data_IF_430363767586
#
_entry.id   IF_430363767586
#
_cell.length_a   1.000
_cell.length_b   1.000
_cell.length_c   1.000
_cell.angle_alpha   90.00
_cell.angle_beta   90.00
_cell.angle_gamma   90.00
#
_symmetry.space_group_name_H-M   'P 1'
#
loop_
_entity.id
_entity.type
_entity.pdbx_description
1 polymer ?
#
# COMPACT_ATOMS: atom_id res chain seq x y z
N UNK A 1 26.97 -29.45 -29.93
CA UNK A 1 26.41 -29.99 -28.59
C UNK A 1 26.24 -31.05 -28.28
N UNK A 2 24.68 -31.78 -28.85
CA UNK A 2 24.28 -33.05 -28.37
C UNK A 2 24.76 -34.10 -29.60
N UNK A 3 25.66 -34.18 -30.21
CA UNK A 3 26.42 -35.23 -31.08
C UNK A 3 27.71 -35.59 -30.01
N UNK A 4 27.91 -34.65 -29.63
CA UNK A 4 29.50 -34.84 -28.90
C UNK A 4 29.08 -35.46 -27.01
N UNK A 5 28.19 -34.94 -26.76
CA UNK A 5 27.32 -35.68 -25.26
C UNK A 5 27.06 -36.79 -25.57
N UNK A 6 26.22 -37.14 -26.82
CA UNK A 6 26.15 -38.72 -27.16
C UNK A 6 27.14 -39.23 -27.36
N UNK A 7 28.70 -39.77 -28.07
CA UNK A 7 29.24 -40.09 -28.19
C UNK A 7 30.15 -40.22 -26.69
N UNK A 8 30.39 -39.11 -26.05
CA UNK A 8 31.08 -39.60 -24.64
C UNK A 8 29.52 -40.50 -23.84
N UNK A 9 28.59 -40.32 -24.28
CA UNK A 9 28.29 -41.23 -22.85
C UNK A 9 27.95 -42.63 -23.69
N UNK A 10 28.35 -42.81 -24.60
CA UNK A 10 28.71 -44.07 -25.71
C UNK A 10 29.88 -45.09 -25.41
N UNK A 11 30.45 -44.27 -24.78
CA UNK A 11 32.20 -44.90 -24.55
C UNK A 11 32.08 -44.95 -22.93
N UNK A 12 31.18 -44.34 -22.16
CA UNK A 12 31.27 -44.87 -21.15
C UNK A 12 30.80 -46.07 -20.00
N UNK A 13 31.90 -46.17 -18.72
CA UNK A 13 30.77 -48.09 -18.02
C UNK A 13 29.72 -47.78 -17.69
N UNK A 14 28.73 -48.44 -17.35
CA UNK A 14 27.58 -48.22 -16.95
C UNK A 14 27.75 -47.77 -15.46
N UNK A 15 28.11 -47.91 -14.58
CA UNK A 15 28.44 -47.32 -13.63
C UNK A 15 28.82 -45.90 -13.39
N UNK A 16 29.56 -45.41 -14.59
CA UNK A 16 29.64 -43.68 -14.72
C UNK A 16 28.18 -43.11 -15.48
N UNK A 17 27.67 -43.79 -16.40
CA UNK A 17 26.34 -43.16 -17.09
C UNK A 17 25.41 -43.22 -15.76
N UNK A 18 25.05 -43.78 -14.64
CA UNK A 18 24.14 -44.07 -13.48
C UNK A 18 24.66 -42.77 -13.04
N UNK A 19 26.14 -42.77 -12.56
CA UNK A 19 26.73 -41.35 -11.61
C UNK A 19 26.62 -40.50 -12.42
N UNK A 20 26.58 -39.94 -13.22
CA UNK A 20 26.39 -38.76 -14.28
C UNK A 20 24.94 -38.40 -14.68
N UNK A 21 23.97 -39.51 -14.61
CA UNK A 21 22.88 -39.05 -14.68
C UNK A 21 21.91 -38.61 -12.87
N UNK A 22 22.27 -39.60 -12.15
CA UNK A 22 22.46 -38.80 -10.98
C UNK A 22 23.13 -37.54 -10.24
N UNK A 23 24.45 -37.05 -11.05
CA UNK A 23 25.24 -35.47 -10.81
C UNK A 23 23.92 -34.45 -11.80
N UNK A 24 23.47 -35.31 -12.69
CA UNK A 24 22.25 -33.75 -13.77
C UNK A 24 21.24 -33.64 -12.31
N UNK A 25 20.26 -34.76 -12.02
CA UNK A 25 19.01 -34.78 -11.23
C UNK A 25 19.37 -33.91 -10.25
N UNK A 26 20.22 -34.14 -9.31
CA UNK A 26 20.84 -33.25 -8.59
C UNK A 26 21.10 -31.91 -9.16
N UNK A 27 21.81 -31.60 -9.81
CA UNK A 27 21.83 -30.43 -10.33
C UNK A 27 20.85 -29.51 -10.58
N UNK A 28 19.74 -30.13 -11.17
CA UNK A 28 18.63 -29.84 -11.64
C UNK A 28 17.84 -29.24 -10.44
N UNK A 29 17.52 -30.28 -9.63
CA UNK A 29 17.18 -29.88 -8.37
C UNK A 29 17.43 -28.97 -7.33
N UNK A 30 18.66 -28.81 -7.41
CA UNK A 30 19.08 -28.05 -6.63
C UNK A 30 19.27 -26.30 -7.27
N UNK A 31 18.88 -26.12 -8.42
CA UNK A 31 19.00 -24.81 -9.34
C UNK A 31 17.45 -24.38 -9.39
N UNK A 32 16.72 -25.86 -9.41
CA UNK A 32 15.18 -25.48 -9.15
C UNK A 32 14.55 -24.62 -8.08
N UNK A 33 15.22 -25.37 -6.63
CA UNK A 33 15.09 -25.17 -5.91
C UNK A 33 15.50 -23.73 -5.12
N UNK A 34 17.15 -23.35 -5.76
CA UNK A 34 17.12 -21.70 -5.65
C UNK A 34 16.61 -20.91 -6.25
N UNK A 35 16.08 -21.22 -7.50
CA UNK A 35 15.39 -20.06 -8.40
C UNK A 35 14.66 -19.91 -7.41
N UNK A 36 13.37 -21.13 -7.15
CA UNK A 36 11.97 -20.92 -6.43
C UNK A 36 11.93 -20.19 -5.30
N UNK A 37 13.42 -20.34 -4.60
CA UNK A 37 13.79 -19.18 -3.27
C UNK A 37 13.80 -17.89 -3.57
N UNK A 38 14.25 -17.31 -4.34
CA UNK A 38 14.46 -16.36 -5.18
C UNK A 38 13.26 -15.34 -5.59
N UNK A 39 12.23 -16.58 -6.42
CA UNK A 39 10.97 -15.50 -6.39
C UNK A 39 10.24 -15.62 -5.28
N UNK A 40 10.49 -16.12 -4.32
CA UNK A 40 9.36 -16.59 -3.11
C UNK A 40 10.06 -15.18 -2.21
N UNK A 41 11.15 -14.76 -2.26
CA UNK A 41 11.70 -13.61 -1.74
C UNK A 41 11.40 -12.37 -2.00
N UNK A 42 11.26 -12.46 -3.68
CA UNK A 42 10.75 -11.33 -3.97
C UNK A 42 9.52 -11.07 -4.01
N UNK A 43 8.71 -12.24 -4.32
CA UNK A 43 7.30 -12.10 -3.74
C UNK A 43 6.99 -11.44 -2.18
N UNK A 44 7.39 -12.37 -1.38
CA UNK A 44 7.26 -11.87 -0.11
C UNK A 44 7.76 -10.13 0.22
N UNK A 45 8.79 -9.88 -0.43
CA UNK A 45 9.17 -8.34 -0.36
C UNK A 45 7.90 -7.44 -0.83
N UNK A 46 7.44 -7.75 -2.32
CA UNK A 46 6.78 -6.75 -2.69
C UNK A 46 4.89 -6.99 -1.64
N UNK A 47 4.77 -7.84 -1.16
CA UNK A 47 3.66 -8.08 -0.71
C UNK A 47 3.69 -7.81 0.78
N UNK A 48 5.15 -7.34 1.21
CA UNK A 48 5.03 -6.84 2.64
C UNK A 48 4.98 -5.22 2.24
N UNK A 49 5.87 -4.57 1.34
CA UNK A 49 5.50 -3.43 0.79
C UNK A 49 4.39 -2.89 0.54
N UNK A 50 3.52 -3.34 -0.08
CA UNK A 50 2.13 -3.13 -0.27
C UNK A 50 1.62 -3.57 0.98
N UNK A 51 1.48 -4.34 1.77
CA UNK A 51 0.73 -4.00 3.49
C UNK A 51 1.12 -2.96 3.94
N UNK A 52 2.23 -2.30 3.79
CA UNK A 52 2.97 -1.53 4.57
C UNK A 52 1.84 -0.10 4.00
N UNK A 53 1.91 -0.04 2.54
CA UNK A 53 1.08 1.23 2.13
C UNK A 53 -0.31 0.76 2.41
N UNK A 54 -1.04 -0.13 1.82
CA UNK A 54 -2.43 0.07 2.44
C UNK A 54 -2.71 -0.02 4.13
N UNK A 55 -1.57 0.00 4.85
CA UNK A 55 -2.02 -0.04 6.57
C UNK A 55 -1.51 1.81 6.75
N UNK A 56 -0.78 2.22 6.33
CA UNK A 56 -0.97 4.18 6.09
C UNK A 56 -1.84 4.22 5.51
N UNK A 57 -2.75 3.76 4.75
CA UNK A 57 -3.62 5.24 3.65
C UNK A 57 -4.91 4.44 4.74
N UNK A 58 -4.86 3.42 5.38
CA UNK A 58 -6.30 2.55 6.42
C UNK A 58 -6.39 3.81 7.51
N UNK A 59 -4.81 3.98 7.96
CA UNK A 59 -4.87 4.64 9.35
C UNK A 59 -5.08 6.42 9.00
N UNK A 60 -4.92 6.76 7.44
CA UNK A 60 -4.94 8.00 6.97
C UNK A 60 -6.41 8.48 6.99
N UNK A 61 -7.54 7.40 6.34
CA UNK A 61 -9.02 7.45 6.45
C UNK A 61 -8.76 7.75 7.90
N UNK A 62 -9.42 6.51 8.95
CA UNK A 62 -9.18 6.82 10.04
C UNK A 62 -9.11 7.91 10.61
N UNK A 63 -8.25 8.60 10.57
CA UNK A 63 -7.92 9.95 10.99
C UNK A 63 -8.95 11.20 10.39
N UNK A 64 -9.04 11.18 8.77
CA UNK A 64 -9.80 11.94 8.45
C UNK A 64 -11.49 11.34 8.51
N UNK A 65 -11.38 10.46 8.93
CA UNK A 65 -13.29 10.16 9.56
C UNK A 65 -13.63 10.57 10.53
N UNK A 66 -12.55 10.67 11.66
CA UNK A 66 -12.34 11.19 13.32
C UNK A 66 -12.07 12.61 13.01
N UNK A 67 -11.78 13.39 12.09
CA UNK A 67 -11.74 14.65 11.96
C UNK A 67 -12.99 15.60 11.27
N UNK A 68 -13.28 14.79 10.26
CA UNK A 68 -14.36 15.36 9.54
C UNK A 68 -15.48 15.43 10.80
N UNK A 69 -15.48 14.24 11.40
CA UNK A 69 -16.82 14.07 12.22
C UNK A 69 -16.59 14.95 13.61
N UNK A 70 -15.89 15.30 13.98
CA UNK A 70 -15.38 16.21 15.02
C UNK A 70 -15.59 17.51 14.48
N UNK A 71 -15.17 17.77 13.05
CA UNK A 71 -15.66 19.27 12.92
C UNK A 71 -16.75 19.67 12.72
N UNK A 72 -17.58 18.70 12.03
CA UNK A 72 -19.28 18.53 11.61
C UNK A 72 -20.07 18.57 13.13
N UNK A 73 -19.33 18.12 14.59
CA UNK A 73 -19.70 18.57 15.63
C UNK A 73 -19.81 19.88 16.54
N UNK A 74 -18.80 20.52 16.10
CA UNK A 74 -18.32 21.85 16.02
C UNK A 74 -19.20 22.59 15.59
N UNK A 75 -19.48 22.65 14.09
CA UNK A 75 -19.95 23.36 13.08
C UNK A 75 -21.40 23.22 14.28
N UNK A 76 -21.88 22.15 14.65
CA UNK A 76 -23.38 21.93 15.12
C UNK A 76 -23.40 22.92 16.58
N UNK A 77 -22.45 22.44 17.62
CA UNK A 77 -22.37 23.51 18.58
C UNK A 77 -22.41 25.00 18.28
N UNK A 78 -21.75 25.61 17.48
CA UNK A 78 -21.72 26.48 17.11
C UNK A 78 -22.73 27.07 16.62
N UNK A 79 -23.80 26.43 15.95
CA UNK A 79 -25.39 27.02 15.32
C UNK A 79 -26.23 26.45 16.19
N UNK A 80 -26.00 25.69 17.45
CA UNK A 80 -26.99 25.95 18.64
C UNK A 80 -26.30 26.55 19.46
N UNK A 81 -25.33 27.38 19.93
CA UNK A 81 -24.86 28.68 21.18
C UNK A 81 -24.98 29.44 20.17
N UNK A 82 -26.01 30.30 21.71
CA UNK A 82 -26.42 31.70 20.96
C UNK A 82 -24.98 32.84 21.83
N UNK A 83 -24.50 32.15 22.32
CA UNK A 83 -23.04 32.74 22.51
C UNK A 83 -21.96 33.27 21.76
N UNK A 84 -22.37 34.55 20.99
CA UNK A 84 -21.50 34.93 20.16
C UNK A 84 -19.81 34.85 20.66
N UNK A 85 -19.69 34.97 21.43
CA UNK A 85 -18.10 34.96 22.20
C UNK A 85 -17.38 33.60 22.08
N UNK A 86 -18.20 32.71 21.58
CA UNK A 86 -17.58 31.44 21.84
C UNK A 86 -17.01 30.87 20.33
N UNK A 87 -17.83 31.42 19.29
CA UNK A 87 -17.83 31.15 17.59
C UNK A 87 -16.59 31.51 17.29
N UNK A 88 -15.61 31.92 17.42
CA UNK A 88 -14.48 32.58 16.72
C UNK A 88 -13.60 31.19 17.20
N UNK A 89 -13.62 30.40 18.29
CA UNK A 89 -13.02 29.18 19.19
C UNK A 89 -13.17 28.14 18.29
N UNK A 90 -14.72 27.72 18.26
CA UNK A 90 -15.13 26.82 17.39
C UNK A 90 -14.95 26.42 15.47
N UNK A 91 -14.71 27.92 15.25
CA UNK A 91 -14.26 28.11 13.90
C UNK A 91 -13.01 28.05 13.88
N UNK A 92 -11.94 28.40 14.55
CA UNK A 92 -10.56 27.98 14.69
C UNK A 92 -10.75 26.43 14.83
N UNK A 93 -11.34 25.74 15.38
CA UNK A 93 -11.27 24.48 15.98
C UNK A 93 -11.50 23.97 14.44
N UNK A 94 -12.28 24.03 13.83
CA UNK A 94 -13.03 23.35 12.63
C UNK A 94 -12.01 23.58 11.34
N UNK A 95 -11.56 25.11 11.34
CA UNK A 95 -10.40 25.11 10.05
C UNK A 95 -8.83 24.28 10.55
N UNK A 96 -8.50 24.20 11.89
CA UNK A 96 -7.69 23.56 12.26
C UNK A 96 -7.63 21.93 11.55
N UNK A 97 -8.95 21.18 11.94
CA UNK A 97 -9.04 19.91 11.70
C UNK A 97 -9.79 19.61 10.40
N UNK A 98 -10.13 20.55 9.51
CA UNK A 98 -10.20 20.54 8.27
C UNK A 98 -8.43 20.79 7.21
N UNK A 99 -7.57 21.35 8.00
CA UNK A 99 -6.63 21.19 7.69
C UNK A 99 -5.48 19.92 8.26
N UNK A 100 -5.92 19.50 9.31
CA UNK A 100 -5.32 18.08 9.56
C UNK A 100 -6.14 17.02 8.59
N UNK A 101 -7.55 16.80 8.04
CA UNK A 101 -8.09 16.21 6.88
C UNK A 101 -7.28 16.14 5.53
N UNK A 102 -6.67 17.71 5.29
CA UNK A 102 -6.02 17.68 3.85
C UNK A 102 -5.04 17.49 3.96
N UNK A 103 -4.25 17.67 5.06
CA UNK A 103 -2.22 16.70 5.43
C UNK A 103 -2.78 15.07 4.81
N UNK A 104 -3.45 14.46 5.50
CA UNK A 104 -3.85 13.20 6.09
C UNK A 104 -4.48 12.66 4.44
N UNK A 105 -5.33 13.24 3.82
CA UNK A 105 -5.46 13.53 2.17
C UNK A 105 -4.47 12.97 1.16
N UNK A 106 -2.94 14.08 1.36
CA UNK A 106 -1.80 13.75 1.24
C UNK A 106 -1.18 12.67 1.10
N UNK A 107 -1.07 12.62 2.09
CA UNK A 107 -0.25 11.15 2.84
C UNK A 107 -0.98 9.81 2.51
N UNK A 108 -2.75 9.93 2.17
CA UNK A 108 -3.21 8.65 1.48
C UNK A 108 -2.75 9.05 0.06
N UNK A 109 -2.52 9.73 -0.59
CA UNK A 109 -2.57 9.88 -1.91
C UNK A 109 -1.11 9.25 -2.35
N UNK A 110 -0.34 9.93 -1.39
CA UNK A 110 1.50 9.49 -1.41
C UNK A 110 1.64 8.00 -1.38
N UNK A 111 0.67 7.25 -1.04
CA UNK A 111 0.63 5.90 -0.90
C UNK A 111 0.16 5.29 -2.02
N UNK A 112 0.06 5.80 -3.29
CA UNK A 112 -0.63 5.38 -4.48
C UNK A 112 -1.69 3.78 -4.21
N UNK A 113 -2.30 3.91 -3.24
CA UNK A 113 -3.02 2.75 -2.50
C UNK A 113 -4.52 2.95 -2.69
N UNK A 114 -5.21 4.46 -3.20
CA UNK A 114 -6.21 5.10 -3.92
C UNK A 114 -6.07 5.63 -4.94
N UNK A 115 -6.57 5.42 -5.72
CA UNK A 115 -6.97 5.88 -7.21
C UNK A 115 -7.10 7.70 -6.98
N UNK A 116 -6.63 8.00 -8.40
CA UNK A 116 -6.44 9.76 -8.04
C UNK A 116 -8.14 10.39 -8.48
N UNK A 117 -8.89 9.69 -9.26
CA UNK A 117 -10.44 9.82 -9.54
C UNK A 117 -10.98 9.87 -8.37
N UNK A 118 -10.59 9.18 -7.15
CA UNK A 118 -11.19 8.85 -5.77
C UNK A 118 -10.82 10.12 -4.61
N UNK A 119 -9.26 10.21 -4.91
CA UNK A 119 -9.07 11.25 -4.60
C UNK A 119 -9.24 12.52 -4.64
N UNK A 120 -9.42 13.23 -5.49
CA UNK A 120 -10.25 13.90 -6.20
C UNK A 120 -11.63 14.16 -6.30
N UNK A 121 -12.54 13.12 -5.96
CA UNK A 121 -14.03 13.19 -5.84
C UNK A 121 -13.86 13.96 -3.71
N UNK A 122 -13.05 13.34 -3.50
CA UNK A 122 -13.18 12.99 -1.92
C UNK A 122 -12.53 14.89 -1.77
N UNK A 123 -11.48 15.15 -2.38
CA UNK A 123 -10.98 16.47 -2.07
C UNK A 123 -11.87 17.37 -2.63
N UNK A 124 -12.36 17.32 -3.65
CA UNK A 124 -13.56 18.27 -4.18
C UNK A 124 -15.21 18.21 -3.24
N UNK A 125 -15.66 17.12 -2.61
CA UNK A 125 -16.60 17.28 -1.38
C UNK A 125 -16.46 17.80 -0.19
N UNK A 126 -14.41 17.90 -0.10
CA UNK A 126 -14.08 18.34 1.26
C UNK A 126 -14.65 19.65 1.10
N UNK A 127 -13.66 20.20 0.06
CA UNK A 127 -13.68 21.81 -0.56
C UNK A 127 -15.27 22.53 -0.59
N UNK A 128 -16.49 21.83 -1.06
CA UNK A 128 -17.39 22.40 -1.66
C UNK A 128 -18.19 22.39 -0.53
N UNK A 129 -18.13 21.38 0.94
CA UNK A 129 -18.20 21.24 2.03
C UNK A 129 -17.82 22.41 2.69
N UNK A 130 -16.76 22.48 2.75
CA UNK A 130 -16.10 24.00 3.64
C UNK A 130 -16.55 25.29 2.97
N UNK A 131 -16.66 25.37 1.74
CA UNK A 131 -17.28 26.57 1.27
C UNK A 131 -18.37 26.79 1.83
N UNK A 132 -19.82 25.67 1.68
CA UNK A 132 -20.87 26.07 2.06
C UNK A 132 -21.12 26.13 3.41
N UNK A 133 -20.67 25.49 4.60
CA UNK A 133 -20.86 25.85 5.70
C UNK A 133 -20.08 26.09 6.32
N UNK A 134 -19.10 26.90 6.23
CA UNK A 134 -18.09 27.70 7.00
C UNK A 134 -18.02 29.24 6.52
N UNK A 135 -18.42 29.43 5.54
CA UNK A 135 -18.88 31.12 4.89
C UNK A 135 -20.66 31.47 5.56
#
# INVERSE_FOLDING_TARGET
>A
LKEKTKRSLETMRLHERINYGYKIVITMMLTSGLISMIVIGILFANMFNYVKKVNVADTAVKICRIDVNAAARNIREMALNDDSSSYAGYKETVEKLLGEVKDELLVMQDTGVVSDDLFNEYSSALTDWETRDLI
#
